data_IF_258472398715
#
_entry.id   IF_258472398715
#
_cell.length_a   1.000
_cell.length_b   1.000
_cell.length_c   1.000
_cell.angle_alpha   90.00
_cell.angle_beta   90.00
_cell.angle_gamma   90.00
#
_symmetry.space_group_name_H-M   'P 1'
#
loop_
_entity.id
_entity.type
_entity.pdbx_description
1 polymer ?
#
# COMPACT_ATOMS: atom_id res chain seq x y z
N UNK A 1 5.09 8.68 10.71
CA UNK A 1 3.61 8.12 10.67
C UNK A 1 3.07 9.34 11.34
N UNK A 2 2.41 10.14 10.97
CA UNK A 2 1.55 11.14 11.92
C UNK A 2 0.13 10.63 12.77
N UNK A 3 0.02 10.36 14.02
CA UNK A 3 -1.14 10.54 14.51
C UNK A 3 -2.74 10.45 14.67
N UNK A 4 -2.38 12.29 14.16
CA UNK A 4 -3.35 13.53 14.29
C UNK A 4 -4.54 13.11 13.42
N UNK A 5 -5.99 13.26 13.75
CA UNK A 5 -7.26 13.62 12.48
C UNK A 5 -6.92 14.28 11.30
N UNK A 6 -5.69 15.55 11.59
CA UNK A 6 -5.50 16.25 10.50
C UNK A 6 -5.05 15.50 9.14
N UNK A 7 -3.83 14.42 9.89
CA UNK A 7 -2.85 13.50 9.03
C UNK A 7 -3.80 12.44 7.80
N UNK A 8 -4.91 12.14 8.56
CA UNK A 8 -5.73 11.02 8.13
C UNK A 8 -5.61 10.75 6.37
N UNK A 9 -5.90 12.53 5.95
CA UNK A 9 -5.80 12.67 4.59
C UNK A 9 -4.19 12.45 3.68
N UNK A 10 -3.28 12.82 5.02
CA UNK A 10 -2.14 12.20 3.96
C UNK A 10 -1.92 11.05 4.27
N UNK A 11 -2.35 9.65 5.43
CA UNK A 11 -1.85 8.68 5.47
C UNK A 11 -2.82 7.91 4.38
N UNK A 12 -4.11 8.63 4.00
CA UNK A 12 -4.99 7.74 2.57
C UNK A 12 -4.15 8.55 1.19
N UNK A 13 -3.51 9.14 1.32
CA UNK A 13 -2.00 9.71 -0.03
C UNK A 13 -1.33 8.87 -0.09
N UNK A 14 -0.69 8.67 1.20
CA UNK A 14 0.62 7.58 1.61
C UNK A 14 0.17 5.98 1.13
N UNK A 15 -1.02 6.00 1.32
CA UNK A 15 -1.63 4.68 1.13
C UNK A 15 -1.50 4.39 -0.45
N UNK A 16 -2.59 4.82 -0.87
CA UNK A 16 -3.01 5.25 -2.06
C UNK A 16 -1.39 5.45 -3.32
N UNK A 17 -0.98 6.16 -2.87
CA UNK A 17 0.28 6.09 -3.45
C UNK A 17 1.14 4.84 -3.83
N UNK A 18 1.40 4.03 -2.56
CA UNK A 18 2.22 2.77 -2.37
C UNK A 18 1.26 1.89 -3.23
N UNK A 19 -0.07 1.86 -2.92
CA UNK A 19 -0.81 0.45 -3.45
C UNK A 19 -1.71 0.99 -4.65
N UNK A 20 -1.58 2.11 -5.28
CA UNK A 20 -1.86 1.93 -6.36
C UNK A 20 -1.85 1.30 -7.38
N UNK A 21 -1.02 0.78 -7.84
CA UNK A 21 -0.57 -0.63 -8.42
C UNK A 21 -1.48 -1.82 -8.13
N UNK A 22 -1.93 -2.09 -7.15
CA UNK A 22 -2.23 -3.10 -6.55
C UNK A 22 -3.88 -3.04 -7.07
N UNK A 23 -4.34 -2.28 -7.34
CA UNK A 23 -5.50 -2.45 -7.40
C UNK A 23 -5.92 -2.48 -9.26
N UNK A 24 -5.03 -2.76 -10.31
CA UNK A 24 -4.90 -2.69 -11.22
C UNK A 24 -5.43 -4.08 -11.37
N UNK A 25 -6.54 -4.18 -12.53
CA UNK A 25 -7.27 -5.49 -12.89
C UNK A 25 -6.02 -6.79 -13.29
N UNK A 26 -4.67 -6.16 -13.94
CA UNK A 26 -3.38 -6.74 -13.82
C UNK A 26 -2.36 -7.13 -13.16
N UNK A 27 -3.16 -6.72 -11.74
CA UNK A 27 -1.82 -6.44 -10.26
C UNK A 27 -1.33 -8.10 -10.77
N UNK A 28 0.08 -8.90 -10.65
CA UNK A 28 0.81 -9.60 -10.45
C UNK A 28 0.89 -9.52 -9.21
N UNK A 29 0.54 -10.96 -7.61
CA UNK A 29 1.47 -10.78 -6.54
C UNK A 29 2.72 -10.99 -6.59
N UNK A 30 3.43 -10.48 -5.44
CA UNK A 30 4.87 -10.77 -5.70
C UNK A 30 4.20 -12.17 -4.50
N UNK A 31 5.57 -13.09 -5.17
CA UNK A 31 5.19 -14.58 -4.75
C UNK A 31 6.27 -14.73 -3.83
N UNK A 32 5.60 -14.55 -2.60
CA UNK A 32 6.59 -14.71 -1.36
C UNK A 32 6.55 -16.06 -1.03
N UNK A 33 6.72 -17.40 -1.77
CA UNK A 33 7.11 -18.33 -1.10
C UNK A 33 7.51 -18.67 -0.02
N UNK A 34 7.31 -20.17 0.78
CA UNK A 34 8.45 -20.73 1.72
C UNK A 34 9.94 -20.35 1.71
N UNK A 35 10.61 -19.69 0.82
CA UNK A 35 11.83 -19.24 1.22
C UNK A 35 12.15 -17.82 0.70
N UNK A 36 10.59 -16.69 1.25
CA UNK A 36 11.13 -15.49 1.39
C UNK A 36 11.11 -15.07 2.25
N UNK A 37 11.81 -15.76 3.54
CA UNK A 37 12.31 -15.22 4.29
C UNK A 37 13.68 -16.19 4.86
#
# INVERSE_FOLDING_TARGET
>A
ACNTATCVTHRLADFLSRSGGMAKNNFVPTNVGSKAF
#
